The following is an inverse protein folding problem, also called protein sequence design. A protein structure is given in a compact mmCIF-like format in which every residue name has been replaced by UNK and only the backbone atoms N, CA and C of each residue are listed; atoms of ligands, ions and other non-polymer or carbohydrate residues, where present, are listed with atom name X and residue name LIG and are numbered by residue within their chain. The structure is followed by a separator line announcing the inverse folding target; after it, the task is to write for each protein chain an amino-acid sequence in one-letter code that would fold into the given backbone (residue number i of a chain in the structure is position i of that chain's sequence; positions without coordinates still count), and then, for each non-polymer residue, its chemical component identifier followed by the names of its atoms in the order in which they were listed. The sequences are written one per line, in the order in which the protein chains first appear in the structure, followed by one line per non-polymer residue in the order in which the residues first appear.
data_IF_671618746939
#
_entry.id   IF_671618746939
#
_cell.length_a   1.000
_cell.length_b   1.000
_cell.length_c   1.000
_cell.angle_alpha   90.00
_cell.angle_beta   90.00
_cell.angle_gamma   90.00
#
_symmetry.space_group_name_H-M   'P 1'
#
loop_
_entity.id
_entity.type
_entity.pdbx_description
1 polymer ?
#
# COMPACT_ATOMS: atom_id res chain seq x y z
N UNK A 1 -5.20 -7.88 -7.44
CA UNK A 1 -5.04 -7.91 -6.02
C UNK A 1 -5.08 -9.02 -5.03
N UNK A 2 -6.06 -9.57 -4.75
CA UNK A 2 -6.46 -10.47 -4.02
C UNK A 2 -5.49 -11.86 -3.58
N UNK A 3 -4.77 -12.31 -4.89
CA UNK A 3 -3.84 -13.33 -5.03
C UNK A 3 -2.95 -13.53 -5.19
N UNK A 4 -2.02 -12.60 -6.08
CA UNK A 4 -1.06 -11.88 -6.39
C UNK A 4 -0.13 -11.27 -5.59
N UNK A 5 -0.83 -10.78 -4.83
CA UNK A 5 -0.12 -9.57 -4.06
C UNK A 5 -0.06 -10.49 -2.66
N UNK A 6 -0.74 -11.05 -1.89
CA UNK A 6 -0.54 -11.94 -0.87
C UNK A 6 0.18 -12.84 -0.95
N UNK A 7 0.67 -13.79 -2.37
CA UNK A 7 1.52 -14.67 -2.40
C UNK A 7 3.07 -13.99 -2.81
N UNK A 8 3.25 -12.62 -3.34
CA UNK A 8 4.36 -11.87 -3.39
C UNK A 8 4.61 -11.29 -1.94
N UNK A 9 3.76 -11.39 -1.07
CA UNK A 9 4.12 -9.95 0.28
C UNK A 9 4.43 -11.28 1.15
N UNK A 10 3.79 -13.07 0.90
CA UNK A 10 4.46 -13.90 1.66
C UNK A 10 5.67 -14.27 1.64
N UNK A 11 5.80 -14.38 -0.40
CA UNK A 11 7.28 -14.54 -0.16
C UNK A 11 8.43 -13.69 -0.04
N UNK A 12 8.38 -12.31 -0.25
CA UNK A 12 8.88 -11.31 0.24
C UNK A 12 9.66 -11.42 1.72
N UNK A 13 8.32 -11.10 2.14
CA UNK A 13 8.64 -11.37 4.04
C UNK A 13 8.92 -12.44 4.88
N UNK A 14 8.61 -13.16 3.83
CA UNK A 14 8.91 -15.12 4.72
C UNK A 14 7.65 -14.80 6.04
N UNK A 15 6.85 -14.59 6.20
CA UNK A 15 6.02 -14.51 6.98
C UNK A 15 4.44 -15.30 6.86
N UNK A 16 4.10 -15.99 7.99
CA UNK A 16 2.16 -16.06 7.79
C UNK A 16 1.69 -14.62 8.08
N UNK A 17 1.09 -14.75 7.18
CA UNK A 17 0.53 -12.98 7.75
C UNK A 17 -1.47 -13.13 7.29
N UNK A 18 -2.07 -12.79 7.87
CA UNK A 18 -3.83 -12.85 7.35
C UNK A 18 -3.97 -11.59 6.63
N UNK A 19 -4.78 -11.64 6.42
CA UNK A 19 -5.47 -11.39 4.85
C UNK A 19 -6.86 -10.72 4.46
N UNK A 20 -7.11 -9.59 4.35
CA UNK A 20 -9.00 -8.95 4.59
C UNK A 20 -8.79 -8.31 3.64
N UNK A 21 -9.56 -8.83 2.50
CA UNK A 21 -9.79 -8.05 1.11
C UNK A 21 -11.45 -7.29 1.33
N UNK A 22 -11.01 -5.80 1.12
CA UNK A 22 -12.37 -5.13 0.45
C UNK A 22 -12.19 -4.91 -0.99
N UNK A 23 -13.00 -4.01 -1.81
CA UNK A 23 -13.25 -3.71 -2.97
C UNK A 23 -14.50 -2.51 -3.22
N UNK A 24 -14.36 -1.81 -4.68
CA UNK A 24 -15.38 -0.37 -4.36
C UNK A 24 -15.02 0.72 -4.23
N UNK A 25 -16.40 1.18 -3.77
CA UNK A 25 -16.47 2.29 -2.73
C UNK A 25 -16.15 1.90 -0.96
N UNK A 26 -16.16 0.94 -0.98
CA UNK A 26 -15.87 0.17 0.54
C UNK A 26 -14.76 0.49 1.23
N UNK A 27 -14.23 1.04 2.22
CA UNK A 27 -12.99 1.40 2.63
C UNK A 27 -13.17 0.68 4.34
N UNK A 28 -12.49 0.85 5.34
CA UNK A 28 -12.91 0.41 6.52
C UNK A 28 -12.99 1.73 7.41
N UNK A 29 -13.70 1.69 8.22
CA UNK A 29 -13.62 2.58 9.46
C UNK A 29 -12.35 2.88 10.17
N UNK A 30 -12.82 4.13 10.78
CA UNK A 30 -10.84 4.18 11.59
C UNK A 30 -10.57 3.40 12.60
N UNK A 31 -11.88 2.22 13.16
CA UNK A 31 -11.78 1.47 14.55
C UNK A 31 -11.49 0.01 13.93
N UNK A 32 -12.08 -0.10 12.73
CA UNK A 32 -11.42 -1.02 11.79
C UNK A 32 -9.85 -1.29 11.34
N UNK A 33 -9.49 -0.33 11.45
CA UNK A 33 -8.63 0.18 10.70
C UNK A 33 -7.43 -0.10 11.58
N UNK A 34 -7.37 0.50 12.94
CA UNK A 34 -6.69 -0.15 13.75
C UNK A 34 -6.08 -1.73 13.62
N UNK A 35 -6.89 -2.43 13.53
CA UNK A 35 -6.41 -4.12 13.77
C UNK A 35 -5.39 -4.12 12.43
N UNK A 36 -4.95 -3.38 11.95
CA UNK A 36 -4.16 -3.72 10.39
C UNK A 36 -2.85 -3.31 10.70
N UNK A 37 -1.31 -4.02 10.53
CA UNK A 37 -0.23 -3.53 10.04
C UNK A 37 -0.01 -2.55 9.00
N UNK A 38 -0.78 -2.40 7.83
CA UNK A 38 -0.06 -2.42 6.32
C UNK A 38 -1.77 -2.50 5.91
N UNK A 39 -2.16 -1.48 5.34
CA UNK A 39 -3.56 -1.45 3.87
C UNK A 39 -2.08 -1.47 2.65
N UNK A 40 -3.00 -2.40 1.81
CA UNK A 40 -2.09 -2.44 0.51
C UNK A 40 -3.22 -2.15 -0.38
N UNK A 41 -3.53 -0.67 -1.10
CA UNK A 41 -4.15 -0.04 -1.92
C UNK A 41 -4.24 -0.52 -3.37
N UNK A 42 -4.96 -0.39 -3.97
CA UNK A 42 -5.16 -0.38 -5.82
C UNK A 42 -4.98 0.44 -6.35
N UNK A 43 -4.97 0.35 -7.83
CA UNK A 43 -4.05 1.60 -8.34
C UNK A 43 -5.34 3.21 -8.65
N UNK A 44 -6.54 2.60 -7.86
CA UNK A 44 -7.68 3.66 -7.47
C UNK A 44 -8.30 4.53 -9.26
N UNK A 45 -7.85 3.53 -9.94
CA UNK A 45 -8.38 3.66 -11.43
C UNK A 45 -9.95 3.88 -11.83
N UNK A 46 -10.83 3.67 -10.34
CA UNK A 46 -12.40 3.94 -10.71
C UNK A 46 -12.13 4.58 -9.20
N UNK A 47 -11.70 5.69 -8.67
CA UNK A 47 -11.85 6.62 -7.55
C UNK A 47 -11.77 8.28 -7.85
N UNK A 48 -12.09 8.84 -7.35
CA UNK A 48 -11.87 9.90 -7.43
C UNK A 48 -10.61 10.66 -6.80
N UNK A 49 -10.21 11.93 -6.99
CA UNK A 49 -9.04 12.15 -6.10
C UNK A 49 -9.44 11.82 -4.48
N UNK A 50 -10.77 12.93 -4.23
CA UNK A 50 -10.89 13.27 -3.14
C UNK A 50 -11.49 11.80 -2.07
N UNK A 51 -12.17 10.63 -2.52
CA UNK A 51 -11.45 9.19 -2.00
C UNK A 51 -10.34 8.63 -1.98
N UNK A 52 -9.42 8.80 -2.90
CA UNK A 52 -8.17 8.54 -2.52
C UNK A 52 -7.69 9.29 -1.44
N UNK A 53 -7.45 10.30 -1.05
CA UNK A 53 -7.39 11.49 0.06
C UNK A 53 -8.12 10.96 1.16
N UNK A 54 -9.12 10.87 1.53
CA UNK A 54 -10.05 10.71 2.56
C UNK A 54 -9.19 9.06 2.87
N UNK A 55 -9.06 8.38 2.48
CA UNK A 55 -8.75 6.70 2.52
C UNK A 55 -6.85 7.02 2.83
N UNK A 56 -6.34 7.85 2.65
CA UNK A 56 -5.00 7.92 3.06
C UNK A 56 -4.56 8.49 4.11
N UNK A 57 -6.01 10.06 4.14
CA UNK A 57 -6.00 10.51 5.86
C UNK A 57 -6.48 9.74 6.93
N UNK A 58 -7.29 8.65 6.64
CA UNK A 58 -8.13 7.45 7.64
C UNK A 58 -6.80 6.72 8.25
N UNK A 59 -6.18 5.73 7.09
CA UNK A 59 -5.62 5.40 7.26
C UNK A 59 -3.95 5.83 8.37
N UNK A 60 -3.73 6.97 7.96
CA UNK A 60 -2.90 8.02 8.87
C UNK A 60 -3.34 8.52 10.12
N UNK A 61 -4.79 8.33 10.44
CA UNK A 61 -5.30 8.91 11.71
C UNK A 61 -5.69 7.57 12.24
N UNK A 62 -5.61 6.31 11.79
CA UNK A 62 -5.29 5.09 12.52
C UNK A 62 -4.52 4.74 12.88
N UNK A 63 -3.05 5.22 12.92
CA UNK A 63 -1.21 4.85 12.78
C UNK A 63 -1.84 3.48 11.72
N UNK A 64 -1.82 3.55 10.65
CA UNK A 64 -1.62 2.37 9.95
C UNK A 64 -0.95 2.88 8.68
N UNK A 65 0.62 1.86 8.46
CA UNK A 65 1.17 2.46 7.35
C UNK A 65 -0.25 2.01 6.13
N UNK A 66 0.20 2.80 5.08
CA UNK A 66 -0.36 2.33 3.47
C UNK A 66 0.74 2.35 2.52
N UNK A 67 0.35 1.28 1.65
CA UNK A 67 0.72 1.61 0.48
C UNK A 67 0.23 1.19 -0.53
N UNK A 68 0.39 1.24 -2.35
CA UNK A 68 0.07 0.77 -3.29
C UNK A 68 0.04 -0.33 -4.40
N UNK A 69 -0.41 -0.76 -4.95
CA UNK A 69 0.09 -2.27 -5.65
C UNK A 69 1.49 -1.94 -6.37
N UNK A 70 1.34 -1.25 -7.07
CA UNK A 70 2.93 -0.72 -7.99
C UNK A 70 3.88 -0.43 -6.68
N UNK A 71 4.03 0.46 -5.90
CA UNK A 71 4.94 0.80 -5.01
C UNK A 71 5.48 -0.85 -4.26
N UNK A 72 4.33 -1.12 -3.86
CA UNK A 72 5.00 -2.38 -3.42
C UNK A 72 5.04 -3.47 -4.04
N UNK A 73 4.84 -3.84 -5.48
CA UNK A 73 5.27 -4.78 -6.29
C UNK A 73 6.72 -4.31 -7.46
N UNK A 74 7.28 -2.71 -6.83
CA UNK A 74 8.33 -2.27 -7.37
C UNK A 74 9.17 -2.50 -6.54
N UNK A 75 8.69 -2.92 -5.19
CA UNK A 75 9.57 -2.93 -4.14
C UNK A 75 10.29 -4.38 -3.90
N UNK A 76 8.71 -5.40 -3.78
CA UNK A 76 9.57 -6.53 -4.16
C UNK A 76 10.17 -7.35 -4.53
N UNK A 77 9.99 -7.24 -6.44
CA UNK A 77 11.23 -7.54 -7.44
C UNK A 77 12.17 -6.65 -7.77
N UNK A 78 12.75 -5.54 -6.37
CA UNK A 78 14.03 -5.08 -6.43
C UNK A 78 14.01 -4.07 -7.76
N UNK A 79 12.85 -3.41 -8.11
CA UNK A 79 12.94 -2.37 -9.40
C UNK A 79 12.39 -0.81 -8.37
N UNK A 80 12.06 -1.32 -7.38
CA UNK A 80 11.68 0.51 -6.48
C UNK A 80 12.68 1.92 -7.00
N UNK A 81 13.76 1.46 -7.08
CA UNK A 81 14.82 2.11 -6.60
C UNK A 81 15.05 3.15 -8.35
N UNK A 82 14.53 2.22 -9.30
CA UNK A 82 14.79 1.97 -10.55
C UNK A 82 13.64 3.24 -11.14
N UNK A 83 12.61 2.45 -10.66
CA UNK A 83 11.18 2.89 -11.15
C UNK A 83 11.15 5.00 -10.46
N UNK A 84 11.62 5.00 -9.72
CA UNK A 84 11.85 6.41 -8.49
C UNK A 84 12.90 7.90 -9.27
N UNK A 85 14.12 6.63 -10.01
CA UNK A 85 14.90 7.46 -11.06
C UNK A 85 15.15 8.22 -11.77
N UNK A 86 13.65 9.17 -12.38
CA UNK A 86 13.32 10.28 -12.62
C UNK A 86 12.89 11.34 -11.83
N UNK A 87 12.65 10.71 -9.98
CA UNK A 87 11.95 11.54 -9.17
C UNK A 87 13.18 11.75 -7.85
N UNK A 88 14.41 12.23 -8.23
CA UNK A 88 16.00 12.75 -7.69
C UNK A 88 15.39 12.72 -6.06
N UNK A 89 14.26 13.78 -5.65
CA UNK A 89 13.89 13.80 -4.58
C UNK A 89 13.31 12.95 -3.82
N UNK A 90 12.35 12.15 -4.53
CA UNK A 90 11.89 10.73 -3.86
C UNK A 90 12.79 10.11 -3.61
N UNK A 91 13.85 9.57 -4.43
CA UNK A 91 15.05 8.16 -4.63
C UNK A 91 15.61 8.73 -3.34
N UNK A 92 16.09 10.17 -3.01
CA UNK A 92 16.91 10.69 -1.74
C UNK A 92 16.30 10.06 -0.01
N UNK A 93 15.17 10.18 -0.23
CA UNK A 93 14.06 9.89 1.05
C UNK A 93 14.00 8.56 0.81
N UNK A 94 14.25 7.58 -0.09
CA UNK A 94 14.05 5.96 0.12
C UNK A 94 15.29 5.67 0.10
N UNK A 95 16.80 6.55 0.18
CA UNK A 95 18.33 5.97 1.49
C UNK A 95 18.25 6.56 2.45
N UNK A 96 17.99 7.29 2.39
CA UNK A 96 17.85 8.21 4.18
C UNK A 96 16.86 7.22 5.23
N UNK A 97 16.31 6.43 4.37
CA UNK A 97 15.59 5.16 5.52
C UNK A 97 16.03 4.01 6.02
#
# INVERSE_FOLDING_TARGET
GTVKMPGWIKEYTKKELLFDFTSGGDFPNLDELRKYALVVHCGACMLNERDVHSRLENAEKAGVSITNYGIAIAQMHGILRRSLSPFPHLLQKLRDR
#
